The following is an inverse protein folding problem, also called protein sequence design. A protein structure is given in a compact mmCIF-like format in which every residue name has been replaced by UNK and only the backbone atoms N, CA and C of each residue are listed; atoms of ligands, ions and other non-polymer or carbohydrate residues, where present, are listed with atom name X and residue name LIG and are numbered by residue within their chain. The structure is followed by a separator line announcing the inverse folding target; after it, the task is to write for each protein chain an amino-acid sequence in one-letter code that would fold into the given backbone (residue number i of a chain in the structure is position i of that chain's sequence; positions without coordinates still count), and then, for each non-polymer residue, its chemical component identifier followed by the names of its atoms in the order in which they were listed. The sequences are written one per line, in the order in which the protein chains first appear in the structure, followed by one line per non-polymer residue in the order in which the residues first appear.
data_IF_259865522834
#
_entry.id   IF_259865522834
#
_cell.length_a   1.000
_cell.length_b   1.000
_cell.length_c   1.000
_cell.angle_alpha   90.00
_cell.angle_beta   90.00
_cell.angle_gamma   90.00
#
_symmetry.space_group_name_H-M   'P 1'
#
loop_
_entity.id
_entity.type
_entity.pdbx_description
1 polymer ?
#
# COMPACT_ATOMS: atom_id res chain seq x y z
N UNK A 1 -29.86 -6.36 1.83
CA UNK A 1 -28.40 -6.30 2.47
C UNK A 1 -27.89 -7.67 3.05
N UNK A 2 -27.03 -8.26 2.28
CA UNK A 2 -26.88 -9.45 3.13
C UNK A 2 -25.58 -8.93 3.97
N UNK A 3 -26.27 -9.78 5.04
CA UNK A 3 -24.67 -9.65 6.14
C UNK A 3 -23.40 -10.63 5.73
N UNK A 4 -22.60 -10.41 6.53
CA UNK A 4 -21.12 -11.05 6.49
C UNK A 4 -21.87 -12.04 5.78
N UNK A 5 -21.27 -12.53 4.41
CA UNK A 5 -21.20 -13.37 3.71
C UNK A 5 -20.10 -14.91 3.78
N UNK A 6 -19.45 -14.42 4.54
CA UNK A 6 -17.85 -14.58 5.00
C UNK A 6 -17.74 -15.01 5.74
N UNK A 7 -17.53 -16.19 6.30
CA UNK A 7 -16.96 -16.67 7.99
C UNK A 7 -15.29 -16.70 7.90
N UNK A 8 -14.86 -16.76 9.12
CA UNK A 8 -13.24 -16.66 9.22
C UNK A 8 -13.22 -17.88 10.01
N UNK A 9 -12.61 -19.03 9.09
CA UNK A 9 -12.08 -20.26 9.72
C UNK A 9 -10.48 -20.75 8.94
N UNK A 10 -9.69 -21.07 10.26
CA UNK A 10 -8.31 -21.05 10.42
C UNK A 10 -7.79 -19.88 9.84
N UNK A 11 -7.98 -18.58 9.99
CA UNK A 11 -7.51 -17.64 9.35
C UNK A 11 -7.59 -17.24 7.78
N UNK A 12 -8.83 -17.73 7.54
CA UNK A 12 -9.32 -17.95 6.26
C UNK A 12 -10.67 -17.45 5.43
N UNK A 13 -11.14 -16.35 4.88
CA UNK A 13 -12.41 -16.17 4.70
C UNK A 13 -13.08 -17.22 4.04
N UNK A 14 -14.02 -17.52 3.90
CA UNK A 14 -14.57 -18.65 3.08
C UNK A 14 -15.98 -18.31 3.38
N UNK A 15 -16.51 -18.63 2.31
CA UNK A 15 -18.26 -19.00 2.21
C UNK A 15 -19.05 -19.48 3.00
N UNK A 16 -19.50 -18.91 3.78
CA UNK A 16 -20.17 -19.16 5.13
C UNK A 16 -21.53 -20.21 4.50
N UNK A 17 -21.97 -21.52 5.01
CA UNK A 17 -23.31 -21.92 4.72
C UNK A 17 -24.33 -22.03 3.96
N UNK A 18 -24.70 -20.86 4.30
CA UNK A 18 -26.12 -19.90 3.99
C UNK A 18 -25.75 -19.28 3.16
N UNK A 19 -24.43 -18.96 2.49
CA UNK A 19 -23.88 -17.89 1.19
C UNK A 19 -23.90 -19.15 0.25
N UNK A 20 -23.20 -19.99 0.48
CA UNK A 20 -23.74 -21.64 -0.65
C UNK A 20 -24.36 -22.14 -0.83
N UNK A 21 -25.54 -21.93 0.08
CA UNK A 21 -26.90 -22.48 -0.22
C UNK A 21 -27.63 -21.70 -1.12
N UNK A 22 -27.37 -20.72 -0.85
CA UNK A 22 -27.85 -19.29 -2.07
C UNK A 22 -27.16 -19.59 -3.51
N UNK A 23 -26.19 -19.09 -3.16
CA UNK A 23 -25.25 -19.48 -4.43
C UNK A 23 -25.47 -20.85 -5.10
N UNK A 24 -25.40 -21.70 -4.85
CA UNK A 24 -26.60 -23.27 -5.55
C UNK A 24 -27.76 -22.90 -5.76
N UNK A 25 -28.99 -21.99 -5.27
CA UNK A 25 -30.13 -21.95 -6.08
C UNK A 25 -30.00 -20.91 -6.92
N UNK A 26 -28.94 -20.02 -6.68
CA UNK A 26 -28.83 -18.64 -8.24
C UNK A 26 -28.58 -19.59 -9.13
N UNK A 27 -27.27 -20.56 -9.01
CA UNK A 27 -26.79 -21.51 -9.94
C UNK A 27 -28.07 -22.09 -10.61
N UNK A 28 -28.98 -22.34 -9.92
CA UNK A 28 -30.09 -23.29 -10.52
C UNK A 28 -30.90 -22.52 -11.86
N UNK A 29 -31.44 -21.47 -11.32
CA UNK A 29 -32.25 -20.76 -12.15
C UNK A 29 -31.27 -19.38 -12.96
N UNK A 30 -29.89 -19.39 -12.86
CA UNK A 30 -29.57 -18.18 -13.78
C UNK A 30 -27.93 -18.87 -13.45
N UNK A 31 -27.04 -17.36 -13.13
CA UNK A 31 -25.48 -17.78 -12.92
C UNK A 31 -25.64 -17.18 -11.87
N UNK A 32 -24.27 -17.90 -11.02
CA UNK A 32 -23.32 -17.09 -9.97
C UNK A 32 -22.04 -16.80 -10.12
N UNK A 33 -21.27 -15.35 -9.92
CA UNK A 33 -19.59 -15.28 -10.53
C UNK A 33 -19.34 -14.88 -9.26
N UNK A 34 -17.80 -15.35 -9.23
CA UNK A 34 -17.28 -14.90 -8.25
C UNK A 34 -16.46 -13.31 -8.26
N UNK A 35 -16.89 -12.70 -8.08
CA UNK A 35 -15.97 -11.39 -8.36
C UNK A 35 -14.72 -11.30 -7.40
N UNK A 36 -13.63 -11.98 -7.64
CA UNK A 36 -12.54 -11.74 -6.80
C UNK A 36 -11.73 -10.62 -6.98
N UNK A 37 -10.71 -10.39 -6.00
CA UNK A 37 -9.54 -8.98 -6.67
C UNK A 37 -8.62 -8.97 -7.40
N UNK A 38 -8.44 -8.58 -8.83
CA UNK A 38 -7.17 -8.92 -9.41
C UNK A 38 -6.08 -9.42 -8.32
N UNK A 39 -4.98 -10.29 -9.28
CA UNK A 39 -3.78 -10.13 -8.74
C UNK A 39 -3.32 -9.48 -9.47
N UNK A 40 -1.84 -9.00 -9.08
CA UNK A 40 -0.66 -8.15 -9.83
C UNK A 40 -0.60 -8.44 -11.02
N UNK A 41 -0.43 -9.78 -11.03
CA UNK A 41 -0.07 -10.20 -12.40
C UNK A 41 -1.15 -9.80 -13.52
N UNK A 42 -2.44 -9.75 -13.15
CA UNK A 42 -3.59 -9.64 -13.80
C UNK A 42 -4.02 -8.04 -14.17
N UNK A 43 -3.11 -7.53 -13.41
CA UNK A 43 -3.51 -6.20 -13.52
C UNK A 43 -2.59 -5.55 -14.36
N UNK A 44 -1.43 -6.25 -14.25
CA UNK A 44 -0.31 -5.51 -15.44
C UNK A 44 -0.88 -6.47 -16.91
N UNK A 45 -1.38 -7.06 -17.45
CA UNK A 45 -1.81 -7.73 -18.02
C UNK A 45 -3.27 -6.32 -18.09
N UNK A 46 -4.10 -6.50 -17.46
CA UNK A 46 -5.35 -5.22 -17.59
C UNK A 46 -4.50 -3.64 -18.54
N UNK A 47 -3.86 -3.39 -17.86
CA UNK A 47 -3.05 -1.92 -18.22
C UNK A 47 -2.14 -1.77 -19.51
N UNK A 48 -1.59 -3.35 -19.74
CA UNK A 48 -1.11 -3.43 -21.07
C UNK A 48 -1.73 -3.67 -22.27
N UNK A 49 -3.31 -4.18 -22.05
CA UNK A 49 -4.51 -4.39 -22.63
C UNK A 49 -4.70 -2.88 -22.80
N UNK A 50 -4.97 -2.35 -21.90
CA UNK A 50 -5.77 -0.83 -22.19
C UNK A 50 -4.76 -0.45 -22.59
N UNK A 51 -3.70 0.14 -22.55
CA UNK A 51 -2.74 0.78 -23.66
C UNK A 51 -2.81 0.02 -25.23
N UNK A 52 -2.97 -1.27 -25.11
CA UNK A 52 -2.71 -1.52 -26.62
C UNK A 52 -4.02 -1.15 -27.35
N UNK A 53 -5.29 -1.58 -26.52
CA UNK A 53 -6.31 -0.94 -27.62
C UNK A 53 -6.32 0.48 -27.71
N UNK A 54 -6.21 1.45 -27.24
CA UNK A 54 -5.42 2.95 -27.79
C UNK A 54 -4.18 2.96 -28.86
N UNK A 55 -3.68 2.02 -29.34
CA UNK A 55 -2.88 1.70 -30.43
C UNK A 55 -1.07 1.97 -29.44
N UNK A 56 -1.24 1.77 -28.48
CA UNK A 56 -0.13 2.55 -27.28
C UNK A 56 0.88 1.39 -26.56
N UNK A 57 2.16 1.40 -26.80
CA UNK A 57 2.70 0.51 -26.43
C UNK A 57 3.47 0.75 -24.75
N UNK A 58 3.13 -0.58 -24.10
CA UNK A 58 3.42 -0.07 -22.45
C UNK A 58 4.15 -1.70 -22.22
N UNK A 59 5.48 -1.62 -22.08
CA UNK A 59 6.09 -2.88 -21.42
C UNK A 59 5.89 -2.91 -20.36
N UNK A 60 5.90 -3.82 -20.09
CA UNK A 60 6.01 -5.26 -18.38
C UNK A 60 6.30 -4.21 -17.54
N UNK A 61 7.94 -3.98 -18.16
CA UNK A 61 8.42 -3.10 -16.76
C UNK A 61 8.01 -1.83 -16.51
N UNK A 62 7.25 -1.20 -17.27
CA UNK A 62 6.66 0.19 -17.20
C UNK A 62 5.08 -0.36 -16.28
N UNK A 63 4.55 -1.13 -17.02
CA UNK A 63 3.59 -1.51 -16.31
C UNK A 63 3.16 -1.90 -14.56
N UNK A 64 4.56 -2.74 -14.52
CA UNK A 64 4.71 -2.49 -12.98
C UNK A 64 5.59 -1.60 -12.26
N UNK A 65 5.77 -0.52 -13.01
CA UNK A 65 5.80 0.43 -12.06
C UNK A 65 5.02 1.29 -12.08
N UNK A 66 3.95 1.49 -13.00
CA UNK A 66 2.93 1.90 -12.86
C UNK A 66 1.84 1.55 -11.45
N UNK A 67 1.60 0.11 -11.39
CA UNK A 67 1.25 -0.55 -10.27
C UNK A 67 2.02 -0.12 -8.76
N UNK A 68 3.34 0.03 -8.77
CA UNK A 68 3.73 0.56 -8.24
C UNK A 68 3.63 1.74 -7.32
N UNK A 69 3.55 2.80 -8.16
CA UNK A 69 3.62 4.00 -7.98
C UNK A 69 2.07 4.47 -7.65
N UNK A 70 0.62 4.00 -8.43
CA UNK A 70 -0.36 4.53 -8.45
C UNK A 70 -1.08 3.10 -7.54
N UNK A 71 -0.79 2.30 -7.09
CA UNK A 71 -1.10 1.11 -6.43
C UNK A 71 -2.07 0.16 -7.28
N UNK A 72 -2.98 -0.92 -6.62
CA UNK A 72 -3.53 -1.92 -6.96
C UNK A 72 -5.24 -1.71 -7.41
N UNK A 73 -5.33 -0.57 -7.79
CA UNK A 73 -6.49 -0.34 -7.49
C UNK A 73 -7.33 -0.08 -9.36
N UNK A 74 -7.97 -1.07 -9.91
CA UNK A 74 -8.12 -0.88 -11.08
C UNK A 74 -8.32 0.12 -11.68
N UNK A 75 -9.47 0.83 -11.32
CA UNK A 75 -10.26 2.30 -11.93
C UNK A 75 -8.98 3.24 -11.90
N UNK A 76 -8.47 3.17 -11.07
CA UNK A 76 -7.43 4.39 -11.03
C UNK A 76 -6.29 3.66 -11.85
N UNK A 77 -5.77 3.08 -12.15
CA UNK A 77 -4.97 2.16 -12.83
C UNK A 77 -5.21 2.46 -14.40
N UNK A 78 -6.52 2.18 -14.99
CA UNK A 78 -7.32 1.78 -16.18
C UNK A 78 -7.05 3.93 -16.71
N UNK A 79 -7.30 5.31 -15.68
CA UNK A 79 -7.45 6.29 -16.05
C UNK A 79 -6.33 6.49 -15.98
N UNK A 80 -5.13 5.85 -14.86
CA UNK A 80 -3.80 6.54 -15.18
C UNK A 80 -3.29 6.17 -16.73
N UNK A 81 -3.39 4.73 -17.08
CA UNK A 81 -2.91 4.56 -18.36
C UNK A 81 -3.82 5.42 -19.55
N UNK A 82 -4.72 6.25 -19.42
CA UNK A 82 -5.31 6.55 -20.20
C UNK A 82 -5.12 7.97 -20.50
N UNK A 83 -4.47 8.66 -19.43
CA UNK A 83 -3.67 10.20 -19.29
C UNK A 83 -1.97 9.57 -19.51
N UNK A 84 -1.38 8.42 -19.53
CA UNK A 84 0.20 8.21 -20.42
C UNK A 84 -0.25 8.03 -21.72
N UNK A 85 -1.01 7.33 -22.17
CA UNK A 85 -1.28 7.21 -23.57
C UNK A 85 -1.59 8.49 -23.86
N UNK A 86 -2.10 9.46 -23.88
CA UNK A 86 -2.94 10.53 -24.12
C UNK A 86 -1.48 11.62 -23.80
N UNK A 87 -0.71 11.43 -23.14
CA UNK A 87 0.27 12.13 -22.94
C UNK A 87 1.58 11.78 -23.67
N UNK A 88 1.70 10.47 -24.12
CA UNK A 88 2.59 10.16 -25.10
C UNK A 88 2.64 10.41 -26.51
N UNK A 89 1.27 10.91 -27.06
CA UNK A 89 0.43 11.11 -28.11
C UNK A 89 0.77 9.98 -28.64
N UNK A 90 0.09 8.88 -27.72
CA UNK A 90 -0.37 7.68 -28.40
C UNK A 90 0.73 6.83 -28.86
N UNK A 91 2.26 7.38 -28.50
CA UNK A 91 3.11 6.32 -29.04
C UNK A 91 3.69 5.20 -27.89
N UNK A 92 4.80 5.86 -27.30
CA UNK A 92 5.17 4.21 -26.56
C UNK A 92 5.25 4.96 -25.04
N UNK A 93 4.58 4.39 -24.10
CA UNK A 93 4.56 4.70 -22.39
C UNK A 93 5.63 4.59 -22.12
N UNK A 94 6.81 5.58 -21.09
CA UNK A 94 8.29 5.03 -20.68
C UNK A 94 8.02 4.86 -19.11
N UNK A 95 8.44 4.06 -18.53
CA UNK A 95 8.79 3.83 -17.07
C UNK A 95 9.32 5.91 -16.71
N UNK A 96 9.78 6.82 -17.27
CA UNK A 96 9.96 8.16 -16.99
C UNK A 96 9.26 9.01 -17.26
N UNK A 97 8.20 8.32 -17.92
CA UNK A 97 6.84 9.42 -17.83
C UNK A 97 5.96 8.89 -16.78
N UNK A 98 5.96 7.62 -16.33
CA UNK A 98 4.89 6.84 -14.86
C UNK A 98 6.02 7.86 -13.49
N UNK A 99 7.32 7.75 -13.67
CA UNK A 99 8.20 8.06 -12.45
C UNK A 99 7.38 9.91 -12.55
N UNK A 100 7.44 10.34 -13.84
CA UNK A 100 6.99 12.06 -13.24
C UNK A 100 5.98 12.44 -13.54
N UNK A 101 4.68 12.15 -14.35
CA UNK A 101 3.47 11.78 -14.39
C UNK A 101 2.45 11.74 -13.67
N UNK A 102 2.64 9.89 -13.38
CA UNK A 102 1.74 8.71 -12.99
C UNK A 102 1.47 9.63 -11.29
N UNK A 103 0.42 9.70 -11.10
CA UNK A 103 -0.41 9.98 -9.46
C UNK A 103 -0.16 8.79 -8.93
N UNK A 104 0.54 9.41 -7.72
CA UNK A 104 1.42 8.16 -6.50
C UNK A 104 0.48 8.31 -5.36
N UNK A 105 0.34 6.89 -5.11
CA UNK A 105 -0.76 6.43 -3.83
C UNK A 105 -0.41 6.77 -3.10
N UNK A 106 -1.39 6.95 -1.62
CA UNK A 106 -1.39 7.41 -0.57
C UNK A 106 -0.40 6.41 0.20
N UNK A 107 -0.06 5.26 -0.18
CA UNK A 107 0.88 4.45 0.39
C UNK A 107 2.07 4.34 0.41
N UNK A 108 2.59 4.97 -1.38
CA UNK A 108 4.05 5.16 -1.58
C UNK A 108 4.67 6.18 -1.17
N UNK A 109 3.52 7.48 -0.94
CA UNK A 109 3.91 8.57 -0.60
C UNK A 109 4.45 8.37 0.93
N UNK A 110 3.45 7.83 2.13
CA UNK A 110 3.68 7.54 3.34
C UNK A 110 4.95 6.42 3.32
N UNK A 111 5.28 5.62 2.46
CA UNK A 111 6.64 4.70 2.62
C UNK A 111 7.60 5.53 2.61
N UNK A 112 8.05 6.77 0.98
CA UNK A 112 8.88 7.70 1.16
C UNK A 112 9.23 8.69 1.83
N UNK A 113 8.26 9.17 2.76
CA UNK A 113 7.75 9.46 4.08
C UNK A 113 8.57 8.80 4.99
N UNK A 114 8.73 7.57 5.44
CA UNK A 114 9.46 6.94 6.25
C UNK A 114 10.56 6.70 5.86
N UNK A 115 11.02 6.57 4.59
CA UNK A 115 12.43 6.36 3.97
C UNK A 115 13.63 8.27 4.57
N UNK A 116 12.38 9.00 4.29
CA UNK A 116 13.17 10.40 4.82
C UNK A 116 13.70 10.05 6.53
N UNK A 117 12.48 9.74 7.22
CA UNK A 117 12.55 9.54 8.51
C UNK A 117 13.47 8.58 9.38
N UNK A 118 13.95 7.25 8.50
CA UNK A 118 15.03 6.77 8.33
C UNK A 118 16.35 7.69 8.03
N UNK A 119 16.45 7.92 7.08
CA UNK A 119 17.81 9.10 6.58
C UNK A 119 17.90 9.89 7.45
N UNK A 120 17.05 10.15 8.80
CA UNK A 120 17.17 11.33 9.32
C UNK A 120 16.50 12.80 9.05
N UNK A 121 15.88 12.94 7.65
CA UNK A 121 15.22 14.08 7.00
C UNK A 121 14.06 14.07 7.49
N UNK A 122 13.87 14.67 8.70
CA UNK A 122 12.42 15.28 9.80
C UNK A 122 12.04 16.01 8.82
N UNK A 123 13.11 17.51 8.36
CA UNK A 123 12.53 18.16 7.91
C UNK A 123 11.85 17.78 6.48
N UNK A 124 12.58 17.03 5.47
CA UNK A 124 11.41 16.04 4.42
C UNK A 124 10.30 15.62 4.24
N UNK A 125 10.76 14.87 5.31
CA UNK A 125 9.23 14.11 5.86
C UNK A 125 7.80 14.97 5.97
N UNK A 126 8.51 15.88 6.74
CA UNK A 126 7.22 17.28 7.31
C UNK A 126 6.71 17.92 6.20
N UNK A 127 7.83 18.31 5.15
CA UNK A 127 7.18 18.89 3.59
C UNK A 127 6.22 17.53 3.18
N UNK A 128 6.64 16.48 2.73
CA UNK A 128 6.17 15.38 2.30
C UNK A 128 4.57 15.85 3.11
N UNK A 129 4.35 15.35 4.19
CA UNK A 129 3.46 15.46 5.24
C UNK A 129 2.22 16.56 4.84
N UNK A 130 2.87 17.84 4.71
CA UNK A 130 2.27 18.96 4.41
C UNK A 130 1.59 19.05 3.06
N UNK A 131 2.27 18.57 2.39
CA UNK A 131 2.10 18.63 0.48
C UNK A 131 0.15 17.37 0.74
N UNK A 132 0.47 16.11 1.68
CA UNK A 132 -0.34 15.17 1.43
C UNK A 132 -1.55 15.69 1.95
N UNK A 133 -1.60 17.11 3.32
CA UNK A 133 -2.95 17.78 3.44
C UNK A 133 -3.51 18.79 2.90
N UNK A 134 -1.87 19.13 2.04
CA UNK A 134 -3.00 20.26 1.23
C UNK A 134 -3.45 19.69 -0.10
N UNK A 135 -3.04 18.37 -0.54
CA UNK A 135 -3.75 17.73 -1.17
C UNK A 135 -5.19 16.88 -0.90
N UNK A 136 -5.79 17.66 0.31
CA UNK A 136 -6.67 16.83 1.32
C UNK A 136 -6.89 15.39 1.91
N UNK A 137 -5.44 15.17 1.68
CA UNK A 137 -5.62 13.71 2.24
C UNK A 137 -5.84 13.44 3.63
N UNK A 138 -6.95 12.72 3.91
CA UNK A 138 -6.99 13.15 5.57
C UNK A 138 -6.28 12.63 6.67
N UNK A 139 -6.16 13.22 7.51
CA UNK A 139 -5.30 12.50 8.92
C UNK A 139 -5.40 10.67 9.00
N UNK A 140 -6.19 10.28 9.23
CA UNK A 140 -6.69 9.19 9.70
C UNK A 140 -6.01 8.05 8.74
N UNK A 141 -6.36 8.46 7.80
CA UNK A 141 -5.52 7.64 6.23
C UNK A 141 -4.24 7.40 6.54
N UNK A 142 -3.18 8.59 6.64
CA UNK A 142 -1.84 8.99 6.77
C UNK A 142 -1.41 8.02 7.97
N UNK A 143 -2.14 8.51 8.91
CA UNK A 143 -1.29 7.72 10.06
C UNK A 143 -1.71 6.09 9.91
N UNK A 144 -2.81 5.29 9.12
CA UNK A 144 -3.22 3.83 8.93
C UNK A 144 -1.98 3.50 8.13
N UNK A 145 -1.30 4.10 7.04
CA UNK A 145 -0.50 4.07 6.44
C UNK A 145 0.15 3.56 7.12
N UNK A 146 0.96 4.73 7.71
CA UNK A 146 1.78 3.89 8.14
C UNK A 146 2.28 3.11 9.28
N UNK A 147 1.01 3.31 10.01
CA UNK A 147 1.28 2.18 10.88
C UNK A 147 1.49 0.76 9.93
N UNK A 148 0.70 0.26 8.93
CA UNK A 148 1.08 -0.55 8.60
C UNK A 148 2.19 -1.12 7.41
N UNK A 149 2.85 -0.02 7.40
CA UNK A 149 4.27 0.64 6.71
C UNK A 149 5.17 0.08 8.20
N UNK A 150 5.21 0.24 9.07
CA UNK A 150 6.01 0.04 10.20
C UNK A 150 5.64 -1.29 11.13
N UNK A 151 4.38 -1.73 10.77
CA UNK A 151 4.05 -3.08 10.82
C UNK A 151 4.90 -3.73 9.54
N UNK A 152 5.15 -3.97 8.76
CA UNK A 152 5.94 -4.63 7.62
C UNK A 152 7.31 -4.21 7.88
N UNK A 153 7.91 -3.41 8.20
CA UNK A 153 9.00 -3.01 8.71
C UNK A 153 9.85 -3.93 10.11
N UNK A 154 8.64 -4.06 10.94
CA UNK A 154 8.50 -5.09 12.31
C UNK A 154 9.04 -6.75 11.70
N UNK A 155 7.55 -6.72 10.70
CA UNK A 155 7.35 -8.32 10.38
C UNK A 155 8.71 -8.97 9.73
N UNK A 156 9.48 -8.28 8.46
CA UNK A 156 10.46 -8.47 8.35
C UNK A 156 11.61 -8.44 8.77
N UNK A 157 11.87 -7.34 10.01
CA UNK A 157 13.43 -7.81 11.03
C UNK A 157 12.93 -8.63 11.85
N UNK A 158 11.73 -9.07 11.99
CA UNK A 158 11.82 -10.45 12.95
C UNK A 158 11.93 -11.49 11.86
N UNK A 159 11.50 -11.81 11.15
CA UNK A 159 11.93 -12.29 10.17
C UNK A 159 13.45 -12.99 9.65
N UNK A 160 13.66 -12.09 9.68
CA UNK A 160 15.34 -11.76 9.21
C UNK A 160 16.41 -12.37 10.36
N UNK A 161 15.97 -11.94 11.29
CA UNK A 161 16.12 -12.48 12.90
C UNK A 161 16.05 -13.86 12.79
N UNK A 162 14.83 -14.76 12.38
CA UNK A 162 14.49 -15.82 12.62
C UNK A 162 15.48 -16.78 11.19
N UNK A 163 16.24 -15.96 10.46
CA UNK A 163 17.07 -16.24 8.93
C UNK A 163 15.59 -16.53 8.08
N UNK A 164 14.65 -15.61 8.06
CA UNK A 164 13.37 -16.26 7.02
C UNK A 164 13.35 -15.26 6.12
N UNK A 165 13.57 -15.27 4.57
CA UNK A 165 13.39 -13.90 3.97
C UNK A 165 11.96 -13.52 3.50
N UNK A 166 12.29 -12.60 3.44
CA UNK A 166 10.81 -11.65 3.00
C UNK A 166 9.14 -12.57 2.52
N UNK A 167 9.55 -12.89 1.39
CA UNK A 167 9.08 -13.84 0.92
C UNK A 167 8.06 -15.04 1.72
N UNK A 168 8.76 -15.37 2.70
CA UNK A 168 8.48 -16.62 3.71
C UNK A 168 7.41 -15.88 4.56
N UNK A 169 8.44 -14.30 5.22
CA UNK A 169 7.39 -13.56 5.68
C UNK A 169 5.95 -13.30 5.51
N UNK A 170 6.13 -12.88 4.33
CA UNK A 170 4.80 -12.91 2.78
C UNK A 170 3.78 -13.82 3.27
N UNK A 171 4.09 -15.13 2.89
CA UNK A 171 3.66 -16.37 3.55
C UNK A 171 2.80 -16.67 4.66
N UNK A 172 3.69 -16.33 5.21
CA UNK A 172 3.24 -16.81 7.09
C UNK A 172 2.63 -16.04 7.61
N UNK A 173 2.80 -14.42 7.18
CA UNK A 173 1.72 -13.60 7.51
C UNK A 173 0.14 -13.48 6.56
N UNK A 174 0.10 -14.27 5.42
CA UNK A 174 -0.87 -14.46 4.52
C UNK A 174 -1.09 -12.97 4.23
N UNK A 175 -0.44 -12.19 3.24
CA UNK A 175 -0.16 -11.23 2.37
C UNK A 175 -0.95 -11.36 1.08
N UNK A 176 -1.64 -10.51 0.75
CA UNK A 176 -1.58 -10.43 -0.61
C UNK A 176 -1.56 -9.97 -1.75
N UNK A 177 -1.30 -10.06 -3.00
CA UNK A 177 -1.02 -9.03 -3.91
C UNK A 177 0.56 -9.80 -4.40
N UNK A 178 1.34 -8.90 -4.67
CA UNK A 178 3.11 -8.68 -4.51
C UNK A 178 3.71 -8.68 -3.49
N UNK A 179 4.90 -9.38 -3.27
CA UNK A 179 5.96 -9.44 -2.17
C UNK A 179 6.53 -8.12 -2.10
N UNK A 180 6.87 -7.67 -3.20
CA UNK A 180 7.94 -6.45 -3.91
C UNK A 180 7.28 -5.13 -2.50
N UNK A 181 6.19 -4.72 -1.97
CA UNK A 181 6.40 -4.32 -0.83
C UNK A 181 6.94 -4.85 0.30
N UNK A 182 7.06 -5.92 0.58
CA UNK A 182 7.72 -6.44 2.03
C UNK A 182 9.39 -6.94 1.44
N UNK A 183 9.44 -6.81 0.30
CA UNK A 183 11.18 -6.58 -0.33
C UNK A 183 11.47 -5.24 0.07
N UNK A 184 10.93 -3.90 -0.65
CA UNK A 184 11.39 -3.03 -0.17
C UNK A 184 11.46 -2.13 1.22
N UNK A 185 10.34 -3.24 1.72
CA UNK A 185 10.14 -3.50 3.80
C UNK A 185 11.92 -3.77 4.25
N UNK A 186 12.32 -4.74 3.67
CA UNK A 186 13.37 -4.96 4.30
C UNK A 186 14.69 -4.59 3.94
N UNK A 187 14.69 -3.70 2.74
CA UNK A 187 15.41 -2.71 2.59
C UNK A 187 15.80 -1.50 3.91
N UNK A 188 14.49 -0.86 3.94
CA UNK A 188 14.02 -0.12 5.30
C UNK A 188 14.95 -0.91 6.38
N UNK A 189 13.76 -2.00 6.72
CA UNK A 189 14.33 -2.59 7.68
C UNK A 189 15.79 -2.71 8.35
N UNK A 190 16.41 -2.91 7.36
CA UNK A 190 17.75 -2.58 7.65
C UNK A 190 18.54 -2.04 8.65
N UNK A 191 17.83 -0.80 8.65
CA UNK A 191 18.91 0.22 9.09
C UNK A 191 17.99 0.59 10.72
N UNK A 192 17.24 -0.15 11.31
CA UNK A 192 16.44 -0.87 12.67
C UNK A 192 16.66 -1.89 13.30
N UNK A 193 16.71 -1.80 14.29
CA UNK A 193 16.92 -2.27 15.61
C UNK A 193 15.54 -2.93 15.78
N UNK A 194 15.10 -4.48 16.43
CA UNK A 194 13.90 -4.54 16.96
C UNK A 194 13.64 -3.37 17.35
N UNK A 195 14.17 -3.21 19.14
CA UNK A 195 13.69 -2.08 20.24
C UNK A 195 13.07 -0.73 19.54
N UNK A 196 14.28 -0.15 18.22
CA UNK A 196 13.68 1.19 17.68
C UNK A 196 12.52 0.81 17.08
N UNK A 197 12.21 -0.18 16.08
CA UNK A 197 10.92 -0.42 15.60
C UNK A 197 9.70 -0.30 16.79
N UNK A 198 9.75 -1.32 17.67
CA UNK A 198 8.71 -1.07 18.92
C UNK A 198 8.53 -0.09 19.31
N UNK A 199 9.38 1.01 19.49
CA UNK A 199 9.57 2.62 19.84
C UNK A 199 8.61 3.11 18.96
N UNK A 200 9.21 3.03 17.93
CA UNK A 200 8.13 3.59 16.58
C UNK A 200 6.61 2.92 16.44
N UNK A 201 6.29 1.85 16.68
CA UNK A 201 5.00 1.48 16.70
C UNK A 201 4.33 1.53 17.97
N UNK A 202 4.81 2.07 19.03
CA UNK A 202 4.30 2.87 19.72
C UNK A 202 3.81 4.63 19.98
N UNK A 203 4.64 5.02 19.72
CA UNK A 203 4.63 6.35 18.90
C UNK A 203 3.10 6.68 17.72
N UNK A 204 3.51 5.64 17.06
CA UNK A 204 2.32 5.73 16.37
C UNK A 204 0.82 5.18 16.88
N UNK A 205 0.75 4.56 18.17
CA UNK A 205 -0.30 3.78 18.99
C UNK A 205 -0.82 5.22 19.43
N UNK A 206 0.19 6.11 20.12
CA UNK A 206 -0.20 6.87 20.79
C UNK A 206 -0.85 8.53 19.74
N UNK A 207 -0.49 8.73 18.68
CA UNK A 207 -0.47 9.12 17.71
C UNK A 207 -2.45 8.96 17.23
N UNK A 208 -2.87 7.47 17.30
CA UNK A 208 -4.09 7.04 16.63
C UNK A 208 -4.99 7.08 17.70
N UNK A 209 -4.54 7.55 18.90
CA UNK A 209 -5.12 7.08 20.44
C UNK A 209 -5.74 9.21 20.59
N UNK A 210 -4.22 9.98 20.23
CA UNK A 210 -4.53 11.43 20.39
C UNK A 210 -5.25 11.87 19.01
N UNK A 211 -5.20 11.26 17.68
CA UNK A 211 -6.57 12.20 17.10
C UNK A 211 -7.84 11.69 17.17
N UNK A 212 -7.90 10.65 17.88
CA UNK A 212 -9.21 10.37 18.24
C UNK A 212 -9.76 10.82 19.41
N UNK A 213 -9.19 11.55 20.24
CA UNK A 213 -9.31 11.29 21.89
C UNK A 213 -8.70 13.28 22.36
N UNK A 214 -8.27 14.01 21.36
CA UNK A 214 -7.87 14.88 21.83
C UNK A 214 -8.09 16.47 20.59
N UNK A 215 -8.20 17.16 21.66
CA UNK A 215 -8.71 18.58 20.30
C UNK A 215 -7.77 19.31 20.03
N UNK A 216 -6.57 18.56 20.30
CA UNK A 216 -5.29 19.20 19.06
C UNK A 216 -5.46 19.29 18.02
N UNK A 217 -4.92 19.99 16.94
CA UNK A 217 -4.43 20.28 15.56
C UNK A 217 -4.15 18.77 14.84
N UNK A 218 -4.93 18.00 14.28
CA UNK A 218 -4.23 16.80 13.92
C UNK A 218 -2.97 16.92 12.81
N UNK A 219 -2.75 18.18 12.35
CA UNK A 219 -1.76 18.48 11.19
C UNK A 219 -0.47 18.16 12.68
N UNK A 220 -0.42 19.00 13.56
CA UNK A 220 0.50 18.89 14.91
C UNK A 220 0.86 18.25 15.42
N UNK A 221 -0.06 16.95 15.69
CA UNK A 221 0.18 15.70 16.39
C UNK A 221 1.02 14.65 15.14
N UNK A 222 0.21 14.60 13.83
CA UNK A 222 1.58 14.01 12.71
C UNK A 222 2.83 14.62 13.12
N UNK A 223 2.90 16.10 12.98
CA UNK A 223 4.13 16.58 12.58
C UNK A 223 5.56 16.19 14.03
N UNK A 224 4.63 16.15 15.09
CA UNK A 224 5.27 15.77 16.32
C UNK A 224 5.31 14.29 16.68
N UNK A 225 4.51 13.53 15.57
CA UNK A 225 5.13 12.20 15.59
C UNK A 225 6.38 11.65 14.49
N UNK A 226 6.17 12.45 13.81
CA UNK A 226 7.40 12.21 12.57
C UNK A 226 8.77 12.84 13.06
N UNK A 227 8.66 13.90 13.73
CA UNK A 227 9.82 14.15 14.83
C UNK A 227 10.20 12.82 16.02
N UNK A 228 9.30 12.47 16.20
CA UNK A 228 9.60 11.79 17.51
C UNK A 228 10.25 10.50 17.03
N UNK A 229 9.65 9.93 15.78
CA UNK A 229 9.77 8.85 15.29
C UNK A 229 11.34 8.89 14.47
N UNK A 230 11.65 10.43 14.17
CA UNK A 230 13.25 10.40 13.47
C UNK A 230 14.21 10.27 14.52
N UNK A 231 13.74 10.53 15.49
CA UNK A 231 14.51 10.74 16.82
C UNK A 231 14.62 9.47 17.72
N UNK A 232 13.53 8.01 17.12
CA UNK A 232 13.59 6.92 17.63
C UNK A 232 14.37 5.52 16.82
N UNK A 233 14.11 6.54 15.52
CA UNK A 233 14.68 5.29 14.03
C UNK A 233 15.84 5.86 13.93
N UNK A 234 16.16 5.04 12.79
CA UNK A 234 17.66 4.72 11.94
C UNK A 234 19.51 5.03 13.01
N UNK A 235 19.88 4.52 12.14
CA UNK A 235 21.31 4.51 12.54
C UNK A 235 21.70 6.13 13.08
N UNK A 236 22.78 6.08 14.02
CA UNK A 236 23.55 7.20 14.43
C UNK A 236 24.51 7.00 13.28
#
# INVERSE_FOLDING_TARGET
VLGSVFEMERNKLKLGKRAQKLIAQCTKVGFAEELAKPKPYELKVMVMDRAKAQDTTLSEGTAAALLERCGEDPFLLENEVDKLCALSGYQTVTTAMVAEMGTVSLEADVFEMIRMITAKNATGACKKLQTLLRLQQEPIPITAAMIGSYVDLYRVKLGAAKRKSYSTVFKDFGYKGSDYRLKRSAETASHYTLPQLEACMQILLELDKSLKSQPVSAQTLLETALCRLAMAGGRR
#
